data_IF_811823892799
#
_entry.id   IF_811823892799
#
_cell.length_a   1.000
_cell.length_b   1.000
_cell.length_c   1.000
_cell.angle_alpha   90.00
_cell.angle_beta   90.00
_cell.angle_gamma   90.00
#
_symmetry.space_group_name_H-M   'P 1'
#
loop_
_entity.id
_entity.type
_entity.pdbx_description
1 polymer ?
#
# COMPACT_ATOMS: atom_id res chain seq x y z
N UNK A 1 -9.73 -19.10 -5.16
CA UNK A 1 -10.31 -18.52 -3.40
C UNK A 1 -11.26 -18.09 -3.27
N UNK A 2 -12.17 -17.62 -2.85
CA UNK A 2 -13.18 -16.84 -2.19
C UNK A 2 -12.32 -15.32 -2.34
N UNK A 3 -12.39 -14.09 -2.93
CA UNK A 3 -11.81 -12.91 -2.31
C UNK A 3 -12.42 -12.41 -1.27
N UNK A 4 -11.47 -12.36 -0.49
CA UNK A 4 -11.35 -11.89 0.89
C UNK A 4 -12.50 -10.57 1.13
N UNK A 5 -12.44 -9.90 0.02
CA UNK A 5 -13.13 -8.69 -0.36
C UNK A 5 -14.44 -9.17 -0.18
N UNK A 6 -14.66 -9.78 -0.87
CA UNK A 6 -16.05 -10.37 -1.61
C UNK A 6 -17.01 -10.21 0.24
N UNK A 7 -16.61 -11.20 1.06
CA UNK A 7 -16.69 -10.99 2.06
C UNK A 7 -17.35 -9.69 2.63
N UNK A 8 -16.34 -8.99 2.58
CA UNK A 8 -16.43 -7.61 3.46
C UNK A 8 -17.55 -6.67 2.36
N UNK A 9 -17.75 -6.78 1.19
CA UNK A 9 -19.13 -6.08 0.55
C UNK A 9 -19.88 -7.08 -0.15
N UNK A 10 -20.80 -7.77 0.52
CA UNK A 10 -21.67 -8.51 -0.14
C UNK A 10 -22.66 -8.04 -0.67
N UNK A 11 -22.80 -6.82 -1.25
CA UNK A 11 -23.64 -6.30 -1.54
C UNK A 11 -25.70 -5.81 -0.84
N UNK A 12 -25.11 -6.26 0.11
CA UNK A 12 -26.34 -6.30 0.75
C UNK A 12 -26.53 -5.49 2.49
N UNK A 13 -26.60 -4.90 2.46
CA UNK A 13 -28.35 -4.23 1.78
C UNK A 13 -27.42 -3.67 0.24
N UNK A 14 -28.41 -3.18 -0.41
CA UNK A 14 -27.92 -2.76 -1.52
C UNK A 14 -27.29 -0.79 -1.45
N UNK A 15 -27.52 -0.12 -0.57
CA UNK A 15 -27.09 0.49 -0.28
C UNK A 15 -25.54 0.57 0.97
N UNK A 16 -25.15 -0.09 0.96
CA UNK A 16 -23.57 -1.03 1.50
C UNK A 16 -22.73 -1.56 0.50
N UNK A 17 -23.23 -0.67 -0.65
CA UNK A 17 -22.25 -1.12 -2.24
C UNK A 17 -20.91 -0.18 -1.66
N UNK A 18 -19.48 -0.88 -1.45
CA UNK A 18 -18.23 -0.11 -1.13
C UNK A 18 -17.91 -0.45 -2.93
N UNK A 19 -17.15 0.67 -2.95
CA UNK A 19 -16.07 0.70 -4.06
C UNK A 19 -14.99 0.53 -3.79
N UNK A 20 -13.72 0.22 -3.88
CA UNK A 20 -12.43 -0.49 -4.17
C UNK A 20 -11.65 1.36 -4.87
N UNK A 21 -11.28 2.01 -4.16
CA UNK A 21 -9.75 2.95 -4.84
C UNK A 21 -9.25 2.29 -5.57
N UNK A 22 -8.39 2.82 -7.03
CA UNK A 22 -7.54 2.44 -7.25
C UNK A 22 -6.05 2.67 -6.53
N UNK A 23 -5.23 2.00 -6.97
CA UNK A 23 -3.94 1.78 -5.89
C UNK A 23 -2.97 2.78 -6.99
N UNK A 24 -2.01 3.85 -6.47
CA UNK A 24 -1.56 4.57 -6.69
C UNK A 24 0.19 4.38 -5.63
N UNK A 25 1.58 4.57 -6.38
CA UNK A 25 2.60 4.59 -5.61
C UNK A 25 2.92 5.75 -6.57
N UNK A 26 2.84 6.83 -5.44
CA UNK A 26 3.56 8.29 -5.79
C UNK A 26 5.04 8.28 -6.02
N UNK A 27 6.02 7.43 -6.36
CA UNK A 27 7.38 6.76 -6.93
C UNK A 27 7.11 7.00 -8.48
N UNK A 28 8.64 6.96 -8.98
CA UNK A 28 9.39 6.45 -10.59
C UNK A 28 8.41 6.30 -11.20
N UNK A 29 8.37 5.90 -12.31
CA UNK A 29 7.53 5.03 -13.42
C UNK A 29 7.61 3.35 -13.60
N UNK A 30 8.93 3.20 -12.98
CA UNK A 30 8.90 1.39 -12.86
C UNK A 30 7.79 1.07 -11.39
N UNK A 31 8.32 1.85 -10.71
CA UNK A 31 7.46 1.85 -9.30
C UNK A 31 5.55 1.95 -9.31
N UNK A 32 5.13 2.72 -10.13
CA UNK A 32 3.79 3.32 -10.03
C UNK A 32 3.41 1.85 -10.86
N UNK A 33 4.16 1.33 -11.99
CA UNK A 33 3.41 0.23 -13.00
C UNK A 33 3.80 -1.01 -12.34
N UNK A 34 4.73 -1.27 -11.33
CA UNK A 34 4.43 -2.61 -10.33
C UNK A 34 3.70 -2.45 -9.43
N UNK A 35 3.59 -1.05 -8.54
CA UNK A 35 1.41 -0.94 -8.08
C UNK A 35 0.76 -1.56 -8.83
N UNK A 36 0.13 -0.74 -10.09
CA UNK A 36 -0.94 -1.86 -10.50
C UNK A 36 -0.92 -2.87 -10.88
N UNK A 37 0.70 -3.45 -11.34
CA UNK A 37 0.27 -4.59 -11.67
C UNK A 37 0.16 -5.61 -10.37
N UNK A 38 0.11 -5.20 -8.79
CA UNK A 38 0.40 -5.72 -7.84
C UNK A 38 -1.54 -5.84 -7.51
N UNK A 39 -2.36 -5.12 -8.14
CA UNK A 39 -3.49 -4.98 -7.74
C UNK A 39 -4.50 -6.65 -8.86
N UNK A 40 -3.63 -6.52 -9.83
CA UNK A 40 -3.97 -7.99 -10.77
C UNK A 40 -3.78 -9.30 -10.66
N UNK A 41 -1.84 -9.15 -9.88
CA UNK A 41 -1.65 -10.57 -9.73
C UNK A 41 -0.64 -9.88 -8.21
N UNK A 42 -0.34 -11.55 -7.77
CA UNK A 42 1.12 -11.69 -7.26
C UNK A 42 2.30 -11.13 -7.83
N UNK A 43 2.93 -10.14 -6.64
CA UNK A 43 4.21 -9.84 -7.62
C UNK A 43 5.08 -10.79 -7.25
N UNK A 44 6.39 -11.02 -8.16
CA UNK A 44 7.15 -11.70 -7.67
C UNK A 44 8.37 -11.29 -6.69
N UNK A 45 9.23 -11.93 -6.14
CA UNK A 45 10.19 -11.34 -4.75
C UNK A 45 10.93 -10.42 -5.51
N UNK A 46 11.53 -10.14 -6.99
CA UNK A 46 12.33 -9.11 -6.94
C UNK A 46 11.19 -8.30 -7.25
N UNK A 47 9.92 -8.07 -7.82
CA UNK A 47 9.17 -7.12 -8.20
C UNK A 47 8.79 -6.29 -7.00
N UNK A 48 8.74 -7.78 -5.87
CA UNK A 48 8.38 -6.87 -4.13
C UNK A 48 9.54 -6.01 -3.88
N UNK A 49 10.84 -6.97 -4.00
CA UNK A 49 12.03 -6.45 -3.50
C UNK A 49 12.35 -4.78 -4.44
N UNK A 50 11.77 -4.61 -5.47
CA UNK A 50 12.26 -3.54 -6.26
C UNK A 50 11.31 -2.36 -5.30
N UNK A 51 10.16 -2.57 -5.31
CA UNK A 51 8.99 -1.55 -4.69
C UNK A 51 9.64 -1.12 -2.82
N UNK A 52 9.96 -2.43 -2.36
CA UNK A 52 10.43 -2.30 -0.79
C UNK A 52 11.90 -1.51 -0.79
N UNK A 53 12.59 -1.50 -1.50
CA UNK A 53 13.97 -0.37 -1.56
C UNK A 53 13.45 0.66 -1.44
N UNK A 54 14.50 1.30 -0.64
CA UNK A 54 14.15 2.73 0.05
C UNK A 54 14.49 3.73 -1.34
N UNK A 55 14.73 3.59 -2.23
CA UNK A 55 14.54 4.55 -3.49
C UNK A 55 12.69 4.57 -4.19
N UNK A 56 12.32 3.07 -3.46
CA UNK A 56 10.95 3.32 -3.88
C UNK A 56 9.73 3.81 -2.81
N UNK A 57 9.50 2.73 -2.21
CA UNK A 57 8.29 2.58 -0.99
C UNK A 57 9.41 2.52 0.08
N UNK A 58 10.18 1.69 0.51
CA UNK A 58 11.08 1.61 1.21
C UNK A 58 10.71 0.69 2.73
N UNK A 59 8.97 -0.03 2.58
CA UNK A 59 8.44 -0.60 3.54
C UNK A 59 8.83 -2.36 3.37
N UNK A 60 8.75 -3.11 4.09
CA UNK A 60 8.97 -4.71 3.75
C UNK A 60 7.62 -5.13 3.22
N UNK A 61 6.22 -4.44 3.09
CA UNK A 61 4.75 -4.78 2.56
C UNK A 61 4.66 -3.79 2.03
N UNK A 62 5.19 -3.60 0.59
CA UNK A 62 5.07 -2.36 0.20
C UNK A 62 3.20 -2.44 -0.38
N UNK A 63 2.92 -3.22 -1.16
CA UNK A 63 1.91 -3.20 -1.99
C UNK A 63 0.69 -4.63 -1.50
N UNK A 64 -1.14 -4.20 -1.61
CA UNK A 64 -1.44 -5.73 -2.03
C UNK A 64 -2.57 -5.98 -0.38
N UNK A 65 -2.04 -5.78 0.77
CA UNK A 65 -2.68 -5.71 1.97
C UNK A 65 -3.55 -4.56 2.62
N UNK A 66 -3.20 -3.56 2.12
CA UNK A 66 -3.56 -2.22 2.84
C UNK A 66 -4.84 -1.93 1.78
N UNK A 67 -5.65 -1.40 1.70
CA UNK A 67 -7.41 -1.13 0.74
C UNK A 67 -7.65 -0.17 1.29
N UNK A 68 -8.80 0.85 0.27
CA UNK A 68 -9.08 1.40 0.93
C UNK A 68 -10.50 1.36 -0.41
N UNK A 69 -11.68 1.14 0.69
CA UNK A 69 -12.78 1.62 0.09
C UNK A 69 -13.84 2.45 0.17
N UNK A 70 -14.87 3.36 -0.79
CA UNK A 70 -15.61 4.23 -0.41
C UNK A 70 -17.13 3.93 -0.76
N UNK A 71 -17.90 4.20 0.48
CA UNK A 71 -19.52 3.78 0.13
C UNK A 71 -20.35 4.70 -0.70
N UNK A 72 -21.18 4.94 -0.81
CA UNK A 72 -21.74 5.56 -1.40
C UNK A 72 -22.48 7.04 -0.73
N UNK A 73 -22.43 7.95 -1.76
CA UNK A 73 -22.42 9.73 -1.20
C UNK A 73 -21.05 10.04 -0.52
N UNK A 74 -19.73 9.27 -0.74
CA UNK A 74 -18.71 9.97 -0.47
C UNK A 74 -17.56 9.98 -2.00
N UNK A 75 -17.32 11.06 -2.16
CA UNK A 75 -16.35 11.19 -3.25
C UNK A 75 -15.28 11.16 -3.45
N UNK A 76 -13.99 10.13 -3.84
CA UNK A 76 -12.78 10.24 -3.79
C UNK A 76 -12.38 11.38 -4.46
N UNK A 77 -11.49 11.83 -3.93
CA UNK A 77 -10.62 13.12 -4.99
C UNK A 77 -9.43 12.98 -5.38
N UNK A 78 -9.11 11.50 -6.40
CA UNK A 78 -8.42 10.32 -6.97
C UNK A 78 -7.91 9.22 -6.36
N UNK A 79 -6.88 8.89 -6.39
CA UNK A 79 -7.07 7.67 -6.27
C UNK A 79 -6.35 7.36 -4.49
N UNK A 80 -6.31 5.91 -3.90
CA UNK A 80 -5.74 5.81 -2.76
C UNK A 80 -3.98 5.64 -3.30
N UNK A 81 -3.41 6.74 -2.35
CA UNK A 81 -1.77 6.66 -2.83
C UNK A 81 -1.04 5.80 -1.38
N UNK A 82 -0.20 5.33 -1.90
CA UNK A 82 0.94 4.12 -1.45
C UNK A 82 1.77 5.37 -1.31
N UNK A 83 2.27 6.00 0.62
CA UNK A 83 3.47 6.81 0.03
C UNK A 83 4.71 5.95 0.57
N UNK A 84 5.80 6.82 0.55
CA UNK A 84 7.17 5.80 0.26
C UNK A 84 7.63 6.54 2.07
N UNK A 85 8.42 5.68 2.77
CA UNK A 85 8.56 5.98 4.04
C UNK A 85 10.39 5.71 3.62
N UNK A 86 10.66 5.52 2.40
CA UNK A 86 11.99 5.85 2.03
C UNK A 86 12.82 4.27 2.85
N UNK A 87 14.08 5.50 3.32
CA UNK A 87 15.02 4.69 4.60
C UNK A 87 14.33 4.47 5.52
N UNK A 88 13.31 4.94 6.23
CA UNK A 88 12.75 4.77 7.11
C UNK A 88 12.12 3.27 7.56
N UNK A 89 12.14 2.48 6.22
CA UNK A 89 10.93 1.08 6.55
C UNK A 89 12.40 -0.10 6.49
N UNK A 90 13.27 0.16 6.66
CA UNK A 90 14.50 -0.81 6.68
C UNK A 90 15.16 -0.55 8.44
N UNK A 91 15.56 -1.78 8.80
CA UNK A 91 15.94 -2.05 10.02
C UNK A 91 17.47 -1.01 10.07
N UNK A 92 18.01 -0.76 10.99
CA UNK A 92 19.57 0.37 10.74
C UNK A 92 20.25 -0.70 11.79
N UNK A 93 21.31 -1.70 11.31
CA UNK A 93 22.48 -2.21 12.78
C UNK A 93 22.86 -0.84 13.11
N UNK A 94 22.94 -0.84 14.50
CA UNK A 94 24.28 -0.10 14.98
C UNK A 94 25.41 -0.01 15.00
N UNK A 95 26.33 0.64 16.04
CA UNK A 95 27.92 0.79 16.13
C UNK A 95 27.18 -1.37 16.70
N UNK A 96 28.81 -1.35 16.69
CA UNK A 96 29.46 -3.28 17.50
C UNK A 96 28.61 -3.30 18.73
N UNK A 97 28.08 -2.02 19.73
CA UNK A 97 27.61 -2.14 20.69
C UNK A 97 26.28 -1.68 21.06
N UNK A 98 25.35 -1.11 19.65
CA UNK A 98 24.22 -1.74 19.62
C UNK A 98 23.70 -0.22 20.00
N UNK A 99 24.23 0.71 20.20
CA UNK A 99 23.20 1.68 20.92
C UNK A 99 22.79 2.78 20.27
N UNK A 100 22.49 2.76 18.52
CA UNK A 100 22.55 3.35 17.48
C UNK A 100 21.67 2.30 16.90
N UNK A 101 21.14 1.06 17.16
CA UNK A 101 20.16 0.53 16.60
C UNK A 101 19.01 1.47 16.15
N UNK A 102 18.53 1.35 14.67
CA UNK A 102 17.16 1.63 14.48
C UNK A 102 16.07 0.51 14.10
N UNK A 103 15.25 0.52 14.22
CA UNK A 103 13.81 -0.57 13.91
C UNK A 103 13.33 0.35 12.95
N UNK A 104 12.85 -0.31 11.74
CA UNK A 104 12.00 0.23 10.87
C UNK A 104 10.92 1.20 11.69
N UNK A 105 9.92 2.10 10.40
CA UNK A 105 8.70 2.88 11.26
C UNK A 105 7.86 2.21 11.42
N UNK A 106 7.74 1.18 9.94
CA UNK A 106 6.58 0.15 9.90
C UNK A 106 6.95 -0.87 8.79
N UNK A 107 6.34 -1.92 8.77
CA UNK A 107 6.74 -2.89 7.83
C UNK A 107 5.51 -2.77 6.85
N UNK A 108 4.66 -2.22 6.84
CA UNK A 108 3.89 -1.62 5.59
C UNK A 108 3.75 -0.14 5.37
N UNK A 109 3.90 0.09 4.25
CA UNK A 109 3.68 1.27 3.79
C UNK A 109 2.53 1.96 4.09
N UNK A 110 2.25 3.48 4.41
CA UNK A 110 1.13 4.25 4.50
C UNK A 110 0.40 4.22 3.37
N UNK A 111 -1.01 3.94 3.22
CA UNK A 111 -1.97 4.83 2.22
C UNK A 111 -2.82 5.85 2.33
N UNK A 112 -2.56 6.67 1.65
CA UNK A 112 -4.17 8.02 2.07
C UNK A 112 -5.16 7.88 0.64
N UNK A 113 -6.09 8.72 1.52
CA UNK A 113 -6.65 8.72 0.22
C UNK A 113 -7.60 9.82 0.25
N UNK A 114 -7.86 11.23 -0.78
CA UNK A 114 -8.58 12.43 -0.47
C UNK A 114 -10.23 11.98 -0.66
N UNK A 115 -10.68 12.61 0.19
CA UNK A 115 -12.27 12.23 0.07
C UNK A 115 -13.15 13.48 0.42
N UNK A 116 -14.10 13.80 -0.41
CA UNK A 116 -14.76 14.69 -0.27
C UNK A 116 -16.47 14.58 0.04
N UNK A 117 -17.04 15.45 0.48
CA UNK A 117 -18.38 15.54 1.11
C UNK A 117 -19.40 16.17 1.04
#
# INVERSE_FOLDING_TARGET
SRSLIEEVADGQPAAANLKILDEHCQIGDAGQALCTQAEIRDLTTPETQLLASENYLGCRNPVGLDHILVGPGINSDGPAEHLSIGNLGGNKAGTPNGKDQMLAISDHCPMIARLNF
#
